data_IF_755927054946
#
_entry.id   IF_755927054946
#
_cell.length_a   1.000
_cell.length_b   1.000
_cell.length_c   1.000
_cell.angle_alpha   90.00
_cell.angle_beta   90.00
_cell.angle_gamma   90.00
#
_symmetry.space_group_name_H-M   'P 1'
#
loop_
_entity.id
_entity.type
_entity.pdbx_description
1 polymer ?
#
# COMPACT_ATOMS: atom_id res chain seq x y z
N UNK A 1 -13.01 4.55 -19.57
CA UNK A 1 -12.37 3.89 -18.52
C UNK A 1 -13.64 3.92 -17.25
N UNK A 2 -13.85 2.75 -16.82
CA UNK A 2 -14.88 2.96 -16.06
C UNK A 2 -14.24 3.36 -14.45
N UNK A 3 -14.63 4.24 -13.91
CA UNK A 3 -14.56 4.60 -12.69
C UNK A 3 -14.13 3.39 -11.86
N UNK A 4 -12.87 3.70 -10.75
CA UNK A 4 -13.05 2.52 -10.14
C UNK A 4 -13.61 2.43 -9.02
N UNK A 5 -14.51 3.20 -8.82
CA UNK A 5 -15.94 2.22 -8.02
C UNK A 5 -16.80 2.20 -8.78
N UNK A 6 -16.89 2.22 -10.31
CA UNK A 6 -17.86 1.31 -10.72
C UNK A 6 -17.41 0.07 -11.31
N UNK A 7 -15.91 -0.45 -11.22
CA UNK A 7 -15.71 -1.94 -11.02
C UNK A 7 -15.90 -2.77 -9.82
N UNK A 8 -15.86 -1.79 -8.34
CA UNK A 8 -16.26 -2.51 -7.48
C UNK A 8 -17.46 -3.11 -7.05
N UNK A 9 -17.98 -1.79 -7.65
CA UNK A 9 -19.97 -2.42 -7.23
C UNK A 9 -20.20 -2.97 -8.12
N UNK A 10 -19.20 -3.96 -9.31
CA UNK A 10 -19.47 -4.21 -10.77
C UNK A 10 -19.21 -5.90 -10.12
N UNK A 11 -18.36 -6.22 -9.64
CA UNK A 11 -17.39 -7.30 -9.07
C UNK A 11 -18.69 -7.36 -7.92
N UNK A 12 -18.99 -6.80 -6.89
CA UNK A 12 -19.64 -7.15 -5.72
C UNK A 12 -21.44 -7.47 -6.52
N UNK A 13 -21.57 -6.87 -7.69
CA UNK A 13 -23.04 -7.46 -7.82
C UNK A 13 -22.81 -8.37 -8.73
N UNK A 14 -22.08 -8.99 -9.26
CA UNK A 14 -21.66 -10.45 -9.43
C UNK A 14 -21.48 -11.10 -8.70
N UNK A 15 -20.91 -10.98 -7.21
CA UNK A 15 -20.31 -12.07 -6.39
C UNK A 15 -22.12 -12.14 -5.64
N UNK A 16 -22.84 -11.04 -5.33
CA UNK A 16 -24.01 -11.19 -4.75
C UNK A 16 -25.21 -12.09 -5.87
N UNK A 17 -25.05 -11.63 -6.92
CA UNK A 17 -25.43 -12.45 -8.16
C UNK A 17 -25.44 -13.93 -8.32
N UNK A 18 -24.20 -14.63 -8.35
CA UNK A 18 -23.72 -15.52 -8.18
C UNK A 18 -23.81 -15.91 -6.44
N UNK A 19 -23.45 -15.72 -5.09
CA UNK A 19 -24.09 -15.87 -4.09
C UNK A 19 -25.75 -17.05 -3.87
N UNK A 20 -26.77 -15.82 -4.86
CA UNK A 20 -28.18 -15.94 -4.61
C UNK A 20 -28.24 -16.97 -5.54
N UNK A 21 -26.90 -18.21 -6.47
CA UNK A 21 -27.67 -18.97 -7.17
C UNK A 21 -27.84 -18.43 -8.49
N UNK A 22 -27.76 -17.50 -9.01
CA UNK A 22 -27.70 -16.77 -10.45
C UNK A 22 -26.77 -17.28 -11.29
N UNK A 23 -26.98 -17.50 -12.72
CA UNK A 23 -26.08 -18.33 -13.19
C UNK A 23 -24.92 -17.04 -14.04
N UNK A 24 -23.76 -17.10 -13.99
CA UNK A 24 -22.80 -16.19 -14.57
C UNK A 24 -23.56 -15.52 -15.75
N UNK A 25 -24.04 -15.94 -16.84
CA UNK A 25 -24.81 -15.50 -18.05
C UNK A 25 -25.70 -14.55 -17.51
N UNK A 26 -26.79 -14.56 -16.40
CA UNK A 26 -27.80 -13.83 -15.92
C UNK A 26 -27.05 -12.70 -15.14
N UNK A 27 -26.02 -12.94 -14.17
CA UNK A 27 -25.78 -12.34 -13.44
C UNK A 27 -24.93 -11.16 -14.48
N UNK A 28 -24.08 -11.40 -15.36
CA UNK A 28 -23.60 -10.83 -16.36
C UNK A 28 -24.26 -9.73 -17.06
N UNK A 29 -25.60 -9.64 -16.99
CA UNK A 29 -26.78 -8.57 -17.46
C UNK A 29 -26.16 -7.48 -16.58
N UNK A 30 -26.46 -7.11 -15.41
CA UNK A 30 -26.47 -6.76 -14.61
C UNK A 30 -25.05 -5.69 -14.19
N UNK A 31 -24.24 -6.17 -14.74
CA UNK A 31 -22.76 -5.43 -14.97
C UNK A 31 -23.06 -4.32 -16.00
N UNK A 32 -22.09 -3.31 -16.09
CA UNK A 32 -22.18 -2.51 -16.71
C UNK A 32 -21.54 -2.37 -17.89
N UNK A 33 -22.34 -2.11 -19.07
CA UNK A 33 -22.00 -1.71 -20.35
C UNK A 33 -20.90 -2.94 -21.20
N UNK A 34 -20.17 -2.74 -21.40
CA UNK A 34 -19.13 -3.78 -22.47
C UNK A 34 -18.47 -5.08 -21.38
N UNK A 35 -18.03 -4.54 -20.02
CA UNK A 35 -17.94 -5.75 -19.27
C UNK A 35 -18.96 -6.65 -18.90
N UNK A 36 -20.63 -6.30 -18.97
CA UNK A 36 -21.24 -7.22 -19.04
C UNK A 36 -21.50 -7.98 -20.34
N UNK A 37 -21.62 -7.24 -21.36
CA UNK A 37 -21.32 -8.25 -22.84
C UNK A 37 -19.77 -9.40 -22.93
N UNK A 38 -18.86 -8.72 -22.24
CA UNK A 38 -17.68 -9.84 -22.15
C UNK A 38 -17.63 -10.95 -21.49
N UNK A 39 -18.27 -10.65 -20.16
CA UNK A 39 -18.42 -11.33 -19.11
C UNK A 39 -19.65 -12.38 -19.81
N UNK A 40 -20.55 -12.15 -20.18
CA UNK A 40 -22.30 -13.35 -20.35
C UNK A 40 -21.69 -13.87 -22.18
N UNK A 41 -20.40 -13.26 -22.45
CA UNK A 41 -20.58 -14.10 -23.66
C UNK A 41 -19.10 -15.15 -23.72
N UNK A 42 -18.29 -14.88 -22.77
CA UNK A 42 -17.56 -16.06 -22.43
C UNK A 42 -18.38 -17.04 -21.63
N UNK A 43 -19.25 -16.67 -20.32
CA UNK A 43 -20.04 -17.79 -19.55
C UNK A 43 -20.98 -18.63 -21.12
N UNK A 44 -21.15 -18.18 -22.10
CA UNK A 44 -21.78 -18.92 -22.87
C UNK A 44 -20.73 -20.12 -23.36
N UNK A 45 -19.88 -19.03 -24.22
CA UNK A 45 -18.69 -19.97 -24.93
C UNK A 45 -17.84 -20.96 -23.95
N UNK A 46 -18.33 -21.40 -22.43
CA UNK A 46 -17.75 -21.89 -21.77
C UNK A 46 -16.03 -21.65 -21.06
N UNK A 47 -15.80 -19.85 -21.36
CA UNK A 47 -14.65 -19.61 -21.20
C UNK A 47 -14.42 -19.79 -19.39
N UNK A 48 -13.15 -19.77 -19.04
CA UNK A 48 -13.09 -19.65 -17.44
C UNK A 48 -13.39 -17.73 -17.14
N UNK A 49 -14.16 -17.45 -16.18
CA UNK A 49 -14.24 -16.40 -15.68
C UNK A 49 -13.23 -15.45 -15.83
N UNK A 50 -12.26 -16.16 -15.04
CA UNK A 50 -10.90 -15.43 -14.53
C UNK A 50 -10.17 -15.12 -15.58
N UNK A 51 -10.12 -15.41 -16.73
CA UNK A 51 -9.78 -14.94 -17.81
C UNK A 51 -10.29 -13.84 -18.29
N UNK A 52 -11.38 -13.49 -18.50
CA UNK A 52 -12.07 -12.24 -19.15
C UNK A 52 -12.39 -11.39 -18.02
N UNK A 53 -12.49 -11.52 -17.07
CA UNK A 53 -12.17 -10.56 -16.02
C UNK A 53 -10.38 -10.05 -15.55
N UNK A 54 -9.61 -10.61 -15.91
CA UNK A 54 -8.11 -10.06 -16.44
C UNK A 54 -8.25 -9.57 -17.84
N UNK A 55 -8.80 -9.86 -18.63
CA UNK A 55 -8.71 -9.30 -20.03
C UNK A 55 -9.34 -7.93 -20.47
N UNK A 56 -10.48 -8.22 -19.32
CA UNK A 56 -11.54 -7.29 -19.10
C UNK A 56 -11.05 -5.79 -18.52
N UNK A 57 -9.65 -6.13 -17.77
CA UNK A 57 -9.21 -5.50 -16.44
C UNK A 57 -9.94 -5.26 -14.86
N UNK A 58 -11.05 -6.36 -15.25
CA UNK A 58 -11.41 -5.82 -13.53
C UNK A 58 -10.83 -6.42 -12.45
N UNK A 59 -10.08 -7.70 -12.90
CA UNK A 59 -9.08 -7.81 -11.58
C UNK A 59 -7.62 -7.91 -12.04
N UNK A 60 -6.80 -7.45 -11.35
CA UNK A 60 -5.36 -7.92 -11.73
C UNK A 60 -4.51 -8.83 -11.74
N UNK A 61 -3.24 -9.55 -11.84
CA UNK A 61 -3.11 -10.26 -12.10
C UNK A 61 -2.49 -10.94 -10.37
N UNK A 62 -2.23 -10.05 -9.47
CA UNK A 62 -2.38 -10.84 -8.33
C UNK A 62 -3.82 -10.98 -7.33
N UNK A 63 -4.64 -10.90 -8.20
CA UNK A 63 -6.02 -10.44 -7.49
C UNK A 63 -6.18 -12.40 -8.99
N UNK A 64 -5.95 -11.93 -9.92
CA UNK A 64 -6.26 -13.29 -10.85
C UNK A 64 -6.23 -15.03 -9.68
N UNK A 65 -5.27 -15.56 -9.39
CA UNK A 65 -5.40 -16.39 -8.41
C UNK A 65 -6.09 -16.39 -7.69
N UNK A 66 -6.73 -15.62 -7.13
CA UNK A 66 -8.04 -15.95 -6.59
C UNK A 66 -9.22 -16.30 -7.18
N UNK A 67 -9.62 -15.27 -8.05
CA UNK A 67 -10.43 -15.37 -8.91
C UNK A 67 -10.35 -17.38 -9.66
N UNK A 68 -9.37 -17.57 -10.24
CA UNK A 68 -8.94 -18.98 -10.53
C UNK A 68 -9.25 -19.86 -9.01
N UNK A 69 -9.36 -19.79 -7.84
CA UNK A 69 -9.14 -20.61 -7.14
C UNK A 69 -10.65 -20.69 -6.43
N UNK A 70 -11.22 -19.32 -6.81
CA UNK A 70 -12.78 -19.50 -6.72
C UNK A 70 -13.55 -20.36 -7.35
N UNK A 71 -13.09 -19.90 -8.97
CA UNK A 71 -13.84 -20.88 -9.90
C UNK A 71 -13.50 -22.47 -9.87
N UNK A 72 -12.18 -22.82 -9.29
CA UNK A 72 -11.76 -24.51 -9.29
C UNK A 72 -12.53 -25.45 -7.89
N UNK A 73 -13.45 -24.04 -7.00
CA UNK A 73 -13.95 -24.41 -5.14
C UNK A 73 -15.33 -24.19 -5.76
N UNK A 74 -15.92 -23.54 -6.63
CA UNK A 74 -17.36 -23.13 -6.67
C UNK A 74 -17.47 -22.27 -5.58
N UNK A 75 -16.85 -21.65 -5.15
CA UNK A 75 -16.75 -20.57 -4.28
C UNK A 75 -16.63 -19.36 -4.97
N UNK A 76 -16.86 -18.42 -5.60
CA UNK A 76 -16.51 -17.68 -6.55
C UNK A 76 -17.08 -16.80 -5.35
N UNK A 77 -18.12 -16.33 -5.27
CA UNK A 77 -18.86 -15.06 -4.44
C UNK A 77 -18.11 -15.04 -3.68
N UNK A 78 -17.40 -15.60 -2.82
CA UNK A 78 -16.29 -15.36 -1.56
C UNK A 78 -15.31 -14.68 -2.12
N UNK A 79 -14.80 -15.37 -3.35
CA UNK A 79 -13.46 -14.97 -3.58
C UNK A 79 -13.62 -13.19 -4.37
N UNK A 80 -14.28 -12.87 -5.23
CA UNK A 80 -14.96 -11.52 -5.54
C UNK A 80 -15.05 -10.81 -4.50
N UNK A 81 -15.64 -10.98 -3.09
CA UNK A 81 -15.84 -10.46 -2.14
C UNK A 81 -14.69 -9.72 -1.33
N UNK A 82 -13.81 -11.16 -1.19
CA UNK A 82 -12.43 -10.91 -1.10
C UNK A 82 -11.57 -9.73 -1.42
N UNK A 83 -11.59 -9.80 -2.99
CA UNK A 83 -11.32 -9.11 -3.99
C UNK A 83 -11.66 -7.72 -3.84
N UNK A 84 -12.72 -7.01 -3.59
CA UNK A 84 -13.48 -5.87 -3.35
C UNK A 84 -13.26 -5.23 -1.93
N UNK A 85 -12.85 -5.86 -0.77
CA UNK A 85 -12.64 -5.76 0.63
C UNK A 85 -11.47 -5.64 0.56
N UNK A 86 -10.39 -6.15 0.21
CA UNK A 86 -8.87 -6.06 0.20
C UNK A 86 -8.04 -4.49 -0.77
N UNK A 87 -9.25 -4.19 -1.77
CA UNK A 87 -9.49 -2.81 -2.40
C UNK A 87 -9.54 -2.34 -1.74
N UNK A 88 -10.84 -1.94 -1.00
CA UNK A 88 -11.37 -0.78 -0.33
C UNK A 88 -10.34 -0.58 1.15
N UNK A 89 -9.78 -1.52 1.58
CA UNK A 89 -9.11 -1.29 2.68
C UNK A 89 -7.85 -0.36 1.95
N UNK A 90 -7.21 -1.00 0.79
CA UNK A 90 -5.45 -0.34 0.66
C UNK A 90 -6.18 1.00 0.16
N UNK A 91 -7.41 1.57 -0.34
CA UNK A 91 -8.10 2.62 -0.17
C UNK A 91 -8.18 3.42 0.77
N UNK A 92 -9.11 3.02 1.93
CA UNK A 92 -8.78 3.70 3.16
C UNK A 92 -7.51 3.56 3.39
N UNK A 93 -6.94 3.01 3.76
CA UNK A 93 -5.18 3.71 3.95
C UNK A 93 -4.56 4.39 3.21
N UNK A 94 -4.87 4.54 1.87
CA UNK A 94 -4.14 5.37 1.19
C UNK A 94 -4.67 6.82 1.55
N UNK A 95 -5.78 7.20 1.49
CA UNK A 95 -6.71 8.22 2.14
C UNK A 95 -6.26 8.81 3.38
N UNK A 96 -6.31 7.70 4.30
CA UNK A 96 -5.78 8.07 5.88
C UNK A 96 -4.34 8.79 5.71
N UNK A 97 -3.65 7.73 4.94
CA UNK A 97 -2.20 8.76 4.82
C UNK A 97 -1.70 9.76 4.16
N UNK A 98 -3.03 9.68 3.48
CA UNK A 98 -2.77 11.05 2.34
C UNK A 98 -3.13 12.62 3.16
N UNK A 99 -4.13 11.92 3.87
CA UNK A 99 -4.64 12.84 5.04
C UNK A 99 -3.44 13.57 6.00
N UNK A 100 -2.98 12.82 6.58
CA UNK A 100 -2.41 12.52 7.49
C UNK A 100 -0.86 13.55 6.81
N UNK A 101 -0.60 13.17 5.79
CA UNK A 101 0.88 13.99 4.72
C UNK A 101 0.37 15.30 4.70
N UNK A 102 -1.31 16.06 4.23
CA UNK A 102 -1.63 16.93 3.99
C UNK A 102 -1.17 18.03 4.62
N UNK A 103 -1.56 17.99 5.95
CA UNK A 103 -0.77 19.29 6.72
C UNK A 103 0.69 19.68 7.09
N UNK A 104 1.54 18.41 6.87
CA UNK A 104 3.15 19.03 6.76
C UNK A 104 3.44 19.31 5.32
N UNK A 105 2.79 18.92 4.41
CA UNK A 105 2.77 19.67 3.19
C UNK A 105 2.58 20.78 2.92
N UNK A 106 1.73 21.13 3.70
CA UNK A 106 0.71 22.56 3.41
C UNK A 106 1.85 23.08 3.76
N UNK A 107 2.17 23.00 5.22
CA UNK A 107 3.29 24.05 6.27
C UNK A 107 4.67 24.41 5.73
N UNK A 108 4.66 23.07 5.01
CA UNK A 108 6.51 22.95 4.40
C UNK A 108 6.47 23.76 2.92
N UNK A 109 4.95 23.87 2.04
CA UNK A 109 4.60 24.96 0.96
C UNK A 109 4.75 26.39 1.68
N UNK A 110 3.68 26.60 2.61
CA UNK A 110 3.53 27.78 3.44
C UNK A 110 5.11 28.02 3.92
N UNK A 111 5.48 27.62 4.27
CA UNK A 111 6.92 28.04 4.75
C UNK A 111 7.75 28.34 3.69
N UNK A 112 8.17 27.68 2.68
CA UNK A 112 8.81 28.10 1.82
C UNK A 112 8.99 29.17 0.83
N UNK A 113 7.51 29.78 0.61
CA UNK A 113 7.29 31.02 0.33
C UNK A 113 7.09 31.87 1.44
N UNK A 114 6.71 31.98 2.27
CA UNK A 114 6.90 32.91 3.44
C UNK A 114 8.22 33.49 4.38
N UNK A 115 9.09 32.40 4.40
CA UNK A 115 10.27 32.40 5.03
C UNK A 115 11.48 33.25 4.35
N UNK A 116 11.75 33.56 2.79
CA UNK A 116 12.15 33.89 2.30
C UNK A 116 12.07 35.42 1.81
N UNK A 117 10.15 35.75 2.21
CA UNK A 117 9.95 37.01 2.35
C UNK A 117 10.84 38.27 2.40
N UNK A 118 11.58 38.10 3.67
CA UNK A 118 12.55 39.61 3.10
C UNK A 118 13.56 39.98 2.45
N UNK A 119 13.90 38.65 1.83
CA UNK A 119 14.93 38.80 0.45
C UNK A 119 14.00 39.34 -1.02
N UNK A 120 12.72 39.46 -1.02
CA UNK A 120 12.16 40.19 -1.96
C UNK A 120 11.90 41.90 -1.73
N UNK A 121 12.25 42.37 -0.08
CA UNK A 121 12.77 43.59 -0.09
C UNK A 121 14.15 44.00 -0.02
N UNK A 122 15.04 43.45 0.37
CA UNK A 122 16.70 43.55 0.47
C UNK A 122 17.30 43.02 -0.96
N UNK A 123 16.95 42.15 -1.72
CA UNK A 123 17.67 41.33 -2.99
C UNK A 123 17.07 41.17 -4.27
N UNK A 124 15.73 41.55 -4.01
CA UNK A 124 14.67 41.62 -5.26
C UNK A 124 14.18 40.25 -5.71
N UNK A 125 13.33 40.74 -6.52
CA UNK A 125 12.24 39.57 -7.24
C UNK A 125 13.17 38.18 -7.19
N UNK A 126 14.34 38.74 -7.99
CA UNK A 126 14.95 37.39 -8.78
C UNK A 126 15.87 36.15 -7.50
N UNK A 127 16.23 36.27 -6.26
CA UNK A 127 17.23 35.90 -5.18
C UNK A 127 15.50 34.92 -4.80
N UNK A 128 14.44 35.57 -4.14
CA UNK A 128 12.81 35.35 -3.66
C UNK A 128 12.83 34.18 -4.51
N UNK A 129 12.67 34.24 -6.01
CA UNK A 129 12.04 33.26 -6.53
C UNK A 129 12.84 31.80 -6.77
N UNK A 130 14.21 32.51 -6.57
CA UNK A 130 14.60 30.91 -6.60
C UNK A 130 14.63 30.58 -5.01
N UNK A 131 14.92 30.95 -4.12
CA UNK A 131 14.64 30.56 -2.66
C UNK A 131 13.29 30.01 -2.50
N UNK A 132 12.62 30.68 -2.97
CA UNK A 132 10.92 30.28 -2.52
C UNK A 132 9.95 29.10 -3.67
N UNK A 133 10.97 28.93 -4.85
CA UNK A 133 9.92 28.06 -5.90
C UNK A 133 10.50 26.68 -5.77
N UNK A 134 11.56 26.20 -5.81
CA UNK A 134 12.31 24.40 -5.32
C UNK A 134 11.35 23.54 -4.79
N UNK A 135 11.02 24.38 -3.61
CA UNK A 135 10.10 23.01 -3.01
C UNK A 135 8.66 23.09 -2.95
N UNK A 136 7.94 23.88 -3.32
CA UNK A 136 6.58 23.41 -3.88
C UNK A 136 7.00 23.06 -4.90
N UNK A 137 7.36 23.38 -6.19
CA UNK A 137 7.72 22.67 -7.33
C UNK A 137 8.13 21.35 -7.02
N UNK A 138 8.84 21.08 -6.40
CA UNK A 138 9.47 19.76 -5.97
C UNK A 138 8.08 18.82 -5.37
N UNK A 139 6.95 19.25 -4.55
CA UNK A 139 6.06 18.33 -3.92
C UNK A 139 5.46 18.14 -5.29
N UNK A 140 4.58 19.51 -6.25
CA UNK A 140 3.86 19.08 -7.30
C UNK A 140 4.70 18.02 -8.47
N UNK A 141 6.06 18.06 -8.86
CA UNK A 141 6.34 16.93 -9.50
C UNK A 141 6.08 15.51 -8.56
N UNK A 142 6.03 15.52 -7.49
CA UNK A 142 6.65 14.04 -6.71
C UNK A 142 4.57 13.86 -6.72
N UNK A 143 3.77 14.79 -6.13
CA UNK A 143 2.30 14.52 -6.98
C UNK A 143 2.22 13.75 -8.07
N UNK A 144 2.40 14.38 -8.46
CA UNK A 144 2.77 14.34 -10.36
C UNK A 144 3.00 12.76 -10.31
N UNK A 145 3.88 12.47 -10.08
CA UNK A 145 4.71 11.47 -10.17
C UNK A 145 4.24 9.92 -9.04
N UNK A 146 3.62 10.31 -8.18
CA UNK A 146 2.65 9.45 -7.35
C UNK A 146 1.10 8.97 -8.46
N UNK A 147 0.97 10.20 -8.71
CA UNK A 147 -0.49 9.90 -9.24
C UNK A 147 0.00 9.12 -10.80
N UNK A 148 1.09 9.38 -11.54
CA UNK A 148 1.45 8.92 -12.53
C UNK A 148 1.50 7.30 -12.67
N UNK A 149 2.19 7.21 -11.52
CA UNK A 149 2.45 5.53 -10.92
C UNK A 149 0.75 4.74 -10.44
N UNK A 150 0.35 5.75 -10.25
CA UNK A 150 -1.06 5.23 -9.23
C UNK A 150 -1.90 4.72 -10.60
N UNK A 151 -1.86 5.73 -11.73
CA UNK A 151 -2.90 5.12 -12.95
C UNK A 151 -2.35 4.30 -14.09
N UNK A 152 -0.62 4.51 -14.15
CA UNK A 152 -0.13 3.56 -15.51
C UNK A 152 0.53 1.94 -14.67
N UNK A 153 -0.26 0.91 -14.45
CA UNK A 153 -0.08 -0.03 -14.18
C UNK A 153 1.08 -0.90 -14.66
N UNK A 154 1.68 -0.70 -15.81
CA UNK A 154 2.87 -1.15 -16.36
C UNK A 154 4.19 0.15 -15.95
N UNK A 155 4.11 0.71 -15.60
CA UNK A 155 5.27 1.81 -15.34
C UNK A 155 5.23 1.00 -13.16
N UNK A 156 4.28 0.89 -12.84
CA UNK A 156 4.44 0.32 -11.80
C UNK A 156 4.89 -0.67 -11.73
N UNK A 157 4.66 -1.87 -12.30
CA UNK A 157 5.29 -2.92 -12.80
C UNK A 157 6.57 -3.15 -12.72
N UNK A 158 7.27 -2.02 -13.61
CA UNK A 158 8.49 -1.80 -13.20
C UNK A 158 9.60 -1.29 -12.38
N UNK A 159 8.98 -0.22 -11.52
CA UNK A 159 9.38 0.39 -10.97
C UNK A 159 9.16 -0.35 -9.31
N UNK A 160 8.41 -1.18 -9.09
CA UNK A 160 8.07 -2.08 -8.02
C UNK A 160 8.97 -2.49 -8.01
N UNK A 161 10.17 -3.39 -8.18
CA UNK A 161 11.50 -3.95 -7.47
C UNK A 161 12.39 -2.74 -7.39
N UNK A 162 12.44 -1.72 -7.52
CA UNK A 162 13.23 -0.66 -7.41
C UNK A 162 12.98 0.20 -6.31
N UNK A 163 11.81 0.22 -5.93
CA UNK A 163 10.64 1.07 -5.53
C UNK A 163 11.08 0.24 -4.35
N UNK A 164 10.41 -1.12 -4.12
CA UNK A 164 10.59 -2.55 -2.90
C UNK A 164 11.99 -2.43 -2.18
N UNK A 165 13.07 -2.54 -3.48
CA UNK A 165 14.30 -2.46 -2.88
C UNK A 165 14.89 -1.07 -1.82
N UNK A 166 14.71 -0.12 -2.50
CA UNK A 166 14.78 1.23 -1.36
C UNK A 166 14.32 1.58 -0.33
N UNK A 167 12.90 0.96 -0.24
CA UNK A 167 11.83 0.42 0.89
C UNK A 167 12.80 -0.51 2.43
N UNK A 168 12.88 -1.44 1.25
CA UNK A 168 13.79 -2.57 1.88
C UNK A 168 15.05 -2.25 3.22
N UNK A 169 15.56 -0.95 2.12
CA UNK A 169 16.79 -0.37 2.54
C UNK A 169 16.87 0.16 4.01
N UNK A 170 15.50 1.07 4.42
CA UNK A 170 15.24 1.89 5.10
C UNK A 170 14.44 1.08 6.27
N UNK A 171 15.17 0.69 7.66
CA UNK A 171 14.68 -0.36 8.45
C UNK A 171 13.27 0.36 8.73
N UNK A 172 12.99 1.84 9.27
CA UNK A 172 11.78 1.70 9.97
C UNK A 172 10.62 1.58 8.67
N UNK A 173 10.80 1.74 7.46
CA UNK A 173 9.79 1.57 6.52
C UNK A 173 9.74 0.03 5.83
N UNK A 174 10.55 -0.65 6.21
CA UNK A 174 11.00 -2.07 6.13
C UNK A 174 9.87 -2.55 7.27
N UNK A 175 10.08 -2.45 8.36
CA UNK A 175 9.02 -2.80 9.55
C UNK A 175 7.89 -2.57 8.79
N UNK A 176 7.24 -1.50 8.59
CA UNK A 176 6.03 -1.35 8.45
C UNK A 176 5.21 -1.88 7.17
N UNK A 177 6.20 -2.04 5.65
CA UNK A 177 5.51 -2.89 4.61
C UNK A 177 5.81 -4.37 4.85
N UNK A 178 6.43 -4.74 5.79
CA UNK A 178 6.55 -6.13 5.96
C UNK A 178 5.51 -6.74 7.34
N UNK A 179 4.76 -5.86 8.14
CA UNK A 179 3.42 -5.88 9.13
C UNK A 179 2.72 -5.79 8.80
N UNK A 180 2.45 -4.36 7.27
CA UNK A 180 0.81 -5.23 6.25
C UNK A 180 0.96 -6.39 6.02
N UNK A 181 2.02 -6.18 4.73
CA UNK A 181 1.89 -7.66 4.58
C UNK A 181 1.34 -8.83 4.87
N UNK A 182 2.25 -8.97 6.50
CA UNK A 182 1.43 -10.23 7.34
C UNK A 182 0.23 -9.87 8.24
N UNK A 183 -0.06 -8.89 8.10
CA UNK A 183 -1.54 -8.51 8.74
C UNK A 183 -2.71 -8.93 7.44
N UNK A 184 -2.20 -8.57 5.88
CA UNK A 184 -2.82 -9.15 4.82
C UNK A 184 -2.93 -10.41 4.67
N UNK A 185 -1.89 -11.42 4.88
CA UNK A 185 -1.42 -12.63 5.03
C UNK A 185 -2.90 -13.41 6.15
N UNK A 186 -2.64 -12.87 6.96
CA UNK A 186 -3.19 -13.57 8.47
C UNK A 186 -4.99 -13.43 8.29
N UNK A 187 -5.17 -11.80 7.61
CA UNK A 187 -6.54 -11.88 7.31
C UNK A 187 -7.33 -12.92 5.92
N UNK A 188 -6.66 -13.02 4.63
CA UNK A 188 -6.78 -13.73 3.96
C UNK A 188 -6.82 -15.35 4.55
N UNK A 189 -6.23 -15.47 5.05
CA UNK A 189 -6.14 -17.02 5.75
C UNK A 189 -7.04 -17.31 6.66
N UNK A 190 -7.77 -16.45 7.57
CA UNK A 190 -8.55 -16.79 8.09
C UNK A 190 -10.01 -17.00 7.48
N UNK A 191 -9.99 -16.05 6.63
CA UNK A 191 -10.90 -16.35 5.87
C UNK A 191 -11.68 -17.13 4.84
N UNK A 192 -10.41 -17.67 4.50
CA UNK A 192 -9.97 -19.01 3.66
C UNK A 192 -10.31 -20.22 4.61
N UNK A 193 -9.66 -20.24 5.58
CA UNK A 193 -10.24 -21.43 5.93
C UNK A 193 -11.48 -21.45 7.23
N UNK A 194 -12.01 -20.24 7.74
CA UNK A 194 -13.52 -19.77 7.82
C UNK A 194 -14.50 -20.83 6.89
N UNK A 195 -13.98 -19.89 5.62
CA UNK A 195 -14.70 -20.78 4.67
C UNK A 195 -14.45 -22.49 4.50
N UNK A 196 -13.87 -23.06 4.85
CA UNK A 196 -13.88 -24.52 5.23
C UNK A 196 -12.83 -24.76 4.19
N UNK A 197 -12.17 -24.08 3.81
CA UNK A 197 -10.78 -24.71 2.65
C UNK A 197 -9.61 -24.82 3.61
N UNK A 198 -9.36 -25.85 2.72
CA UNK A 198 -8.09 -26.80 3.34
C UNK A 198 -6.83 -25.97 3.58
N UNK A 199 -6.27 -26.32 4.48
CA UNK A 199 -4.99 -25.47 4.69
C UNK A 199 -4.06 -25.50 3.50
N UNK A 200 -3.66 -26.80 3.11
CA UNK A 200 -3.28 -27.11 1.59
C UNK A 200 -3.09 -25.87 0.55
N UNK A 201 -4.74 -25.66 0.32
CA UNK A 201 -5.65 -24.85 -0.12
C UNK A 201 -5.21 -23.24 0.13
N UNK A 202 -5.59 -22.92 0.74
CA UNK A 202 -5.67 -21.92 1.47
C UNK A 202 -4.07 -21.08 1.73
N UNK A 203 -2.79 -21.79 2.24
CA UNK A 203 -1.38 -21.18 2.44
C UNK A 203 -1.01 -20.60 0.97
N UNK A 204 -1.06 -21.18 -0.21
CA UNK A 204 -0.68 -20.84 -1.32
C UNK A 204 -1.28 -19.30 -2.13
N UNK A 205 -2.46 -19.23 -1.65
CA UNK A 205 -3.67 -17.94 -2.18
C UNK A 205 -3.32 -16.85 -0.92
N UNK A 206 -3.30 -17.50 0.29
CA UNK A 206 -2.67 -16.64 1.18
C UNK A 206 -1.53 -15.70 1.00
N UNK A 207 -0.21 -16.57 0.80
CA UNK A 207 1.13 -16.20 0.22
C UNK A 207 0.55 -14.79 -1.07
N UNK A 208 -0.17 -15.35 -2.06
CA UNK A 208 -0.10 -14.02 -2.83
C UNK A 208 -0.65 -12.76 -2.63
N UNK A 209 -0.90 -12.43 -1.18
CA UNK A 209 -0.93 -11.24 -0.16
C UNK A 209 0.39 -10.64 -0.21
N UNK A 210 1.61 -11.69 0.00
CA UNK A 210 2.58 -11.14 0.98
C UNK A 210 3.42 -11.26 -0.56
N UNK A 211 4.43 -10.17 0.18
CA UNK A 211 6.14 -10.10 -0.36
C UNK A 211 7.30 -10.99 -0.48
N UNK A 212 6.90 -12.30 0.03
CA UNK A 212 7.49 -13.08 0.09
C UNK A 212 8.63 -14.03 -1.14
N UNK A 213 9.40 -13.55 -0.90
CA UNK A 213 10.11 -15.24 -2.34
C UNK A 213 9.41 -16.44 -2.36
N UNK A 214 9.31 -17.06 -3.41
CA UNK A 214 8.98 -18.05 -4.32
C UNK A 214 9.78 -19.13 -3.22
N UNK A 215 11.07 -19.38 -3.09
CA UNK A 215 11.77 -20.19 -2.25
C UNK A 215 11.04 -20.05 -0.90
N UNK A 216 10.98 -19.03 -0.49
CA UNK A 216 10.12 -19.10 1.03
C UNK A 216 8.79 -19.71 1.37
N UNK A 217 7.52 -19.46 0.28
CA UNK A 217 6.79 -19.95 0.13
C UNK A 217 6.55 -21.81 0.07
N UNK A 218 7.78 -21.92 -1.10
CA UNK A 218 7.93 -23.10 -1.46
C UNK A 218 8.62 -24.10 -0.11
N UNK A 219 8.95 -23.86 0.91
CA UNK A 219 9.45 -23.98 2.10
C UNK A 219 8.16 -24.37 2.97
N UNK A 220 7.35 -23.25 3.38
CA UNK A 220 6.09 -23.37 3.84
C UNK A 220 5.17 -24.80 3.38
N UNK A 221 5.34 -24.45 2.18
CA UNK A 221 3.81 -25.09 1.10
C UNK A 221 4.86 -26.83 1.42
N UNK A 222 5.79 -27.15 1.40
CA UNK A 222 6.76 -28.38 1.59
C UNK A 222 6.36 -28.86 3.13
N UNK A 223 6.45 -28.11 4.36
CA UNK A 223 6.22 -28.28 5.43
C UNK A 223 5.05 -28.58 5.88
N UNK A 224 3.57 -27.70 5.02
CA UNK A 224 2.39 -28.34 5.24
C UNK A 224 2.19 -29.78 4.89
N UNK A 225 2.86 -29.81 3.47
CA UNK A 225 2.12 -31.05 3.07
C UNK A 225 3.23 -32.45 3.47
N UNK A 226 3.90 -31.75 4.59
CA UNK A 226 4.40 -33.44 5.34
C UNK A 226 3.99 -33.25 6.59
N UNK A 227 2.93 -32.57 6.56
CA UNK A 227 1.90 -33.16 7.98
C UNK A 227 2.87 -31.71 8.80
N UNK A 228 3.69 -31.01 8.85
CA UNK A 228 4.25 -30.06 10.21
C UNK A 228 2.99 -28.88 10.35
N UNK A 229 3.24 -28.81 11.34
CA UNK A 229 2.32 -27.32 12.17
C UNK A 229 2.20 -25.99 11.27
N UNK A 230 1.39 -25.72 11.58
CA UNK A 230 1.35 -24.57 10.68
C UNK A 230 2.05 -23.21 11.07
N UNK A 231 2.46 -22.84 12.47
CA UNK A 231 3.23 -22.18 13.30
C UNK A 231 4.61 -22.29 12.78
N UNK A 232 5.25 -23.72 12.95
CA UNK A 232 6.62 -24.32 12.32
C UNK A 232 6.95 -24.02 11.05
N UNK A 233 5.79 -24.35 10.54
CA UNK A 233 5.34 -24.00 8.49
C UNK A 233 5.90 -22.83 8.16
N UNK A 234 5.02 -21.68 9.05
CA UNK A 234 5.76 -20.51 8.62
C UNK A 234 6.94 -20.14 9.14
N UNK A 235 7.27 -20.79 10.35
CA UNK A 235 8.85 -20.25 10.44
C UNK A 235 10.04 -20.73 9.93
N UNK A 236 9.87 -21.79 9.17
CA UNK A 236 10.89 -21.59 7.67
C UNK A 236 10.91 -20.72 6.93
N UNK A 237 9.81 -19.79 7.07
CA UNK A 237 9.69 -18.42 6.11
C UNK A 237 10.93 -17.57 6.38
N UNK A 238 11.37 -17.41 7.60
CA UNK A 238 11.64 -16.57 8.67
C UNK A 238 11.33 -15.21 8.03
N UNK A 239 9.51 -15.06 7.86
CA UNK A 239 9.54 -13.84 7.74
C UNK A 239 8.46 -13.39 8.40
N UNK A 240 8.06 -14.23 9.58
CA UNK A 240 7.04 -13.74 10.89
C UNK A 240 7.79 -14.01 12.13
N UNK A 241 7.84 -13.00 13.01
CA UNK A 241 7.75 -13.04 14.40
C UNK A 241 7.87 -14.46 15.44
N UNK A 242 8.61 -14.55 15.83
CA UNK A 242 8.38 -15.64 17.01
C UNK A 242 6.88 -15.37 17.81
N UNK A 243 6.78 -13.94 18.88
CA UNK A 243 5.36 -14.09 19.33
C UNK A 243 3.95 -14.00 18.55
N UNK A 244 4.41 -13.86 17.15
CA UNK A 244 3.10 -13.88 15.98
C UNK A 244 2.99 -15.70 15.97
N UNK A 245 4.21 -16.22 15.90
CA UNK A 245 3.88 -17.57 15.63
C UNK A 245 3.36 -18.92 16.51
N UNK A 246 3.92 -18.07 17.99
CA UNK A 246 3.83 -18.78 19.10
C UNK A 246 1.96 -18.37 19.36
N UNK A 247 1.44 -17.43 19.26
CA UNK A 247 0.06 -17.06 18.83
C UNK A 247 -0.75 -18.15 17.89
N UNK A 248 -0.30 -18.46 16.86
CA UNK A 248 -0.71 -19.36 15.87
C UNK A 248 -1.09 -20.57 16.17
N UNK A 249 0.25 -21.05 16.81
CA UNK A 249 0.44 -22.33 17.78
C UNK A 249 -0.53 -22.63 18.75
N UNK A 250 -1.04 -22.04 19.64
CA UNK A 250 -1.85 -21.30 20.56
C UNK A 250 -3.03 -21.95 20.04
N UNK A 251 -3.80 -20.96 19.39
CA UNK A 251 -5.13 -21.24 18.23
C UNK A 251 -4.63 -22.32 17.40
N UNK A 252 -4.16 -22.74 16.99
CA UNK A 252 -4.18 -23.97 15.77
C UNK A 252 -4.38 -25.79 17.23
N UNK A 253 -3.94 -25.34 18.75
CA UNK A 253 -3.93 -26.30 19.79
C UNK A 253 -5.22 -26.50 20.27
N UNK A 254 -6.37 -25.16 20.58
CA UNK A 254 -7.38 -24.97 21.41
C UNK A 254 -8.27 -24.79 20.12
N UNK A 255 -7.95 -25.14 18.76
CA UNK A 255 -9.12 -25.28 17.49
C UNK A 255 -10.00 -23.91 17.65
N UNK A 256 -9.44 -22.97 17.43
CA UNK A 256 -9.50 -21.88 17.68
C UNK A 256 -9.03 -20.72 16.25
N UNK A 257 -8.22 -21.28 15.30
CA UNK A 257 -7.39 -21.01 14.54
C UNK A 257 -7.64 -19.73 13.51
N UNK A 258 -9.38 -20.07 12.91
CA UNK A 258 -9.44 -18.60 11.96
C UNK A 258 -9.95 -17.26 13.14
N UNK A 259 -10.60 -17.83 14.13
CA UNK A 259 -10.48 -16.44 15.35
C UNK A 259 -9.24 -16.06 15.39
N UNK A 260 -8.14 -16.93 15.53
CA UNK A 260 -6.83 -16.02 16.09
C UNK A 260 -6.25 -15.54 14.99
N UNK A 261 -6.57 -16.07 13.68
CA UNK A 261 -5.71 -15.64 13.05
C UNK A 261 -6.38 -14.05 12.40
N UNK A 262 -7.77 -13.97 12.34
CA UNK A 262 -8.11 -12.78 12.45
C UNK A 262 -7.99 -11.49 13.43
N UNK A 263 -7.66 -12.07 14.67
CA UNK A 263 -7.39 -11.19 15.85
C UNK A 263 -6.01 -10.70 15.60
N UNK A 264 -5.07 -11.58 15.12
CA UNK A 264 -3.74 -11.63 14.45
C UNK A 264 -3.48 -10.34 13.64
N UNK A 265 -4.45 -10.21 12.37
CA UNK A 265 -4.54 -9.24 11.16
C UNK A 265 -5.04 -8.17 11.72
N UNK A 266 -5.26 -8.51 12.46
CA UNK A 266 -6.17 -6.81 13.18
C UNK A 266 -5.00 -5.96 13.65
N UNK A 267 -4.45 -6.69 14.57
CA UNK A 267 -3.19 -6.02 15.65
C UNK A 267 -2.02 -5.95 14.38
N UNK A 268 -1.72 -6.71 13.78
CA UNK A 268 -0.43 -6.73 13.30
C UNK A 268 -0.72 -5.79 12.22
N UNK A 269 -1.76 -5.41 11.76
CA UNK A 269 -2.82 -4.40 11.00
C UNK A 269 -2.31 -3.01 11.41
N UNK A 270 -2.82 -3.19 12.95
CA UNK A 270 -2.97 -1.62 14.03
C UNK A 270 -1.14 -0.99 13.93
N UNK A 271 -0.96 -2.37 14.52
CA UNK A 271 0.83 -2.25 14.89
C UNK A 271 1.78 -1.42 13.03
N UNK A 272 0.99 -1.77 12.17
CA UNK A 272 1.65 -1.08 10.65
C UNK A 272 1.09 0.18 11.05
N UNK A 273 0.10 0.22 10.71
CA UNK A 273 -0.81 1.01 10.82
C UNK A 273 0.33 2.48 11.52
N UNK A 274 0.26 1.85 13.18
CA UNK A 274 0.98 3.01 13.67
C UNK A 274 2.57 3.19 13.16
N UNK A 275 3.13 2.89 13.06
CA UNK A 275 4.92 2.64 12.63
C UNK A 275 4.63 3.40 11.21
N UNK A 276 3.53 3.54 10.25
CA UNK A 276 3.31 4.30 9.51
C UNK A 276 3.10 6.21 9.29
N UNK A 277 2.32 5.92 10.44
CA UNK A 277 1.88 7.53 11.41
C UNK A 277 3.50 7.89 11.96
N UNK A 278 4.38 6.92 12.93
CA UNK A 278 5.51 7.32 13.28
C UNK A 278 5.89 7.97 12.32
N UNK A 279 6.64 7.33 11.10
CA UNK A 279 7.04 7.54 9.92
C UNK A 279 6.84 8.91 9.80
N UNK A 280 5.49 9.47 9.33
CA UNK A 280 5.48 10.51 8.51
C UNK A 280 5.61 11.36 9.87
N UNK A 281 5.32 11.43 10.83
CA UNK A 281 5.98 12.73 11.99
C UNK A 281 7.12 12.57 12.06
N UNK A 282 8.04 11.57 11.96
CA UNK A 282 9.42 11.62 12.23
C UNK A 282 9.93 12.56 10.70
N UNK A 283 9.38 12.26 9.43
CA UNK A 283 9.59 12.62 8.19
C UNK A 283 9.13 14.18 8.37
N UNK A 284 8.05 14.35 8.75
CA UNK A 284 7.90 15.81 8.65
C UNK A 284 8.28 17.19 10.01
N UNK A 285 9.29 16.19 11.00
CA UNK A 285 9.90 16.84 12.01
C UNK A 285 11.15 17.13 11.25
N UNK A 286 11.82 16.08 10.83
CA UNK A 286 13.21 16.11 10.03
C UNK A 286 12.99 17.43 8.76
N UNK A 287 11.55 17.18 7.87
CA UNK A 287 11.82 18.54 7.32
C UNK A 287 11.32 19.56 7.77
N UNK A 288 10.88 19.89 8.75
CA UNK A 288 10.96 21.65 9.76
C UNK A 288 11.93 21.96 10.26
N UNK A 289 13.15 20.76 10.97
CA UNK A 289 14.42 20.95 11.37
C UNK A 289 15.07 21.62 10.53
N UNK A 290 15.29 21.19 9.00
CA UNK A 290 15.66 21.13 8.04
C UNK A 290 15.86 22.67 7.40
N UNK A 291 14.42 22.87 7.19
CA UNK A 291 13.97 24.08 7.19
C UNK A 291 14.19 25.53 7.84
N UNK A 292 14.12 25.44 9.39
CA UNK A 292 14.92 25.77 10.11
C UNK A 292 16.48 25.87 10.52
N UNK A 293 16.60 25.54 10.59
CA UNK A 293 18.31 25.60 9.77
C UNK A 293 18.67 26.13 8.76
N UNK A 294 17.88 26.14 7.57
CA UNK A 294 18.46 26.54 6.86
C UNK A 294 17.65 28.10 6.77
N UNK A 295 16.84 28.60 7.30
CA UNK A 295 16.30 29.92 7.85
C UNK A 295 17.57 30.71 8.47
N UNK A 296 17.75 29.99 9.52
CA UNK A 296 18.69 30.44 10.67
C UNK A 296 19.99 30.67 9.96
N UNK A 297 20.88 29.46 9.02
CA UNK A 297 21.33 30.35 8.37
C UNK A 297 21.66 31.33 7.36
N UNK A 298 20.41 31.36 6.64
CA UNK A 298 20.15 32.68 6.23
C UNK A 298 19.94 33.87 6.45
N UNK A 299 19.48 33.93 7.82
CA UNK A 299 19.30 35.34 8.90
C UNK A 299 21.01 35.81 9.59
N UNK A 300 21.74 34.35 10.02
CA UNK A 300 23.29 35.00 10.21
C UNK A 300 24.22 35.09 8.41
N UNK A 301 24.03 35.15 7.83
CA UNK A 301 24.76 35.35 6.72
C UNK A 301 24.13 36.85 6.38
N UNK A 302 22.95 37.16 6.67
CA UNK A 302 22.69 38.42 6.12
C UNK A 302 23.06 39.47 7.31
N UNK A 303 23.32 39.44 8.77
CA UNK A 303 23.63 39.69 9.69
C UNK A 303 24.90 39.92 9.29
N UNK A 304 26.20 39.28 9.38
CA UNK A 304 27.59 39.12 8.41
C UNK A 304 27.79 40.01 7.26
N UNK A 305 26.92 39.70 6.40
CA UNK A 305 26.95 40.96 5.42
C UNK A 305 26.53 42.50 5.77
N UNK A 306 25.29 42.65 6.55
CA UNK A 306 24.88 44.00 6.83
C UNK A 306 25.50 44.85 7.94
N UNK A 307 26.28 43.78 9.32
CA UNK A 307 26.51 44.37 10.56
C UNK A 307 28.41 44.39 10.40
N UNK A 308 28.96 42.42 9.67
CA UNK A 308 29.98 42.15 10.62
C UNK A 308 31.06 43.10 9.56
N UNK A 309 30.68 42.54 8.04
CA UNK A 309 31.71 43.47 7.11
C UNK A 309 31.86 44.90 7.09
N UNK A 310 30.83 45.39 7.65
CA UNK A 310 31.19 47.31 7.24
C UNK A 310 31.98 47.25 8.36
N UNK A 311 31.64 46.85 9.92
CA UNK A 311 32.64 47.25 11.11
C UNK A 311 34.13 46.64 10.92
N UNK A 312 34.41 45.47 10.21
CA UNK A 312 35.84 45.51 9.59
C UNK A 312 36.11 46.03 8.91
N UNK A 313 35.85 46.70 7.63
CA UNK A 313 36.03 47.81 6.94
C UNK A 313 36.66 49.15 7.88
N UNK A 314 36.02 49.62 8.85
CA UNK A 314 35.66 50.47 9.04
C UNK A 314 37.03 50.57 10.36
N UNK A 315 37.36 49.28 10.72
CA UNK A 315 38.64 48.74 12.15
C UNK A 315 39.98 48.62 10.87
N UNK A 316 39.72 48.27 9.68
CA UNK A 316 41.16 48.22 8.45
C UNK A 316 41.72 49.31 8.35
N UNK A 317 41.00 50.57 8.80
CA UNK A 317 41.23 52.09 7.80
C UNK A 317 42.10 52.87 8.71
N UNK A 318 42.43 52.46 10.22
CA UNK A 318 43.24 52.96 10.88
C UNK A 318 44.64 52.06 10.84
#
# INVERSE_FOLDING_TARGET
>A
LASVGNIEHALLGLADALAAGIDVERAARALPGPIGTAVGRAAREGHALTRVLTDTGLIDDTERALVEAGEQMGALPLFLREIVDGRRERRALFQKTLLALAYPVFLLVVGSVVLPLPQLFTDGLSPYLRSALPLPIAVVVMLLVVVALSRAPALRARLRPFVTRAAASLPVVGGVVKGASRASFYRTLARLTGAGLAMTRALPLAFSTTTLTDEARARCGRAIARGDELSHALGETGAFPDDELARVANHALTGTLERGLAALATEVGERAARGRTTLVVVFTGLIMALTFFSIARGILATAEEAIIAPLERAMSVD
#
